data_IF_976558821651
#
_entry.id   IF_976558821651
#
_cell.length_a   1.000
_cell.length_b   1.000
_cell.length_c   1.000
_cell.angle_alpha   90.00
_cell.angle_beta   90.00
_cell.angle_gamma   90.00
#
_symmetry.space_group_name_H-M   'P 1'
#
loop_
_entity.id
_entity.type
_entity.pdbx_description
1 polymer ?
#
# COMPACT_ATOMS: atom_id res chain seq x y z
N UNK A 1 -45.21 -79.07 -39.02
CA UNK A 1 -44.73 -77.37 -38.74
C UNK A 1 -42.94 -77.43 -38.25
N UNK A 2 -42.12 -77.12 -39.22
CA UNK A 2 -40.84 -76.79 -38.67
C UNK A 2 -40.66 -75.58 -38.49
N UNK A 3 -39.79 -75.17 -37.07
CA UNK A 3 -39.66 -74.10 -36.48
C UNK A 3 -37.71 -73.94 -36.83
N UNK A 4 -37.23 -73.57 -37.38
CA UNK A 4 -35.36 -73.52 -37.30
C UNK A 4 -35.41 -72.17 -36.48
N UNK A 5 -33.78 -72.40 -36.10
CA UNK A 5 -33.15 -71.86 -35.06
C UNK A 5 -32.75 -70.34 -35.95
N UNK A 6 -32.21 -69.53 -35.50
CA UNK A 6 -31.34 -68.54 -35.69
C UNK A 6 -30.67 -68.29 -34.76
N UNK A 7 -28.95 -68.14 -35.12
CA UNK A 7 -28.09 -67.65 -33.84
C UNK A 7 -27.71 -65.69 -33.80
N UNK A 8 -27.44 -65.28 -32.94
CA UNK A 8 -26.73 -64.14 -33.08
C UNK A 8 -25.40 -63.88 -32.85
N UNK A 9 -25.00 -63.22 -33.88
CA UNK A 9 -23.93 -63.23 -33.99
C UNK A 9 -22.88 -61.62 -33.67
N UNK A 10 -22.45 -61.06 -33.10
CA UNK A 10 -21.82 -60.39 -32.50
C UNK A 10 -20.77 -59.91 -34.08
N UNK A 11 -20.89 -58.56 -34.02
CA UNK A 11 -19.99 -57.71 -35.01
C UNK A 11 -18.99 -56.99 -34.45
N UNK A 12 -17.57 -56.99 -35.15
CA UNK A 12 -16.80 -56.11 -34.47
C UNK A 12 -16.15 -54.61 -34.91
N UNK A 13 -15.57 -53.41 -34.13
CA UNK A 13 -15.73 -52.70 -34.82
C UNK A 13 -14.86 -51.78 -35.88
N UNK A 14 -15.08 -51.19 -37.03
CA UNK A 14 -14.24 -50.90 -37.80
C UNK A 14 -12.86 -49.58 -37.52
N UNK A 15 -11.80 -49.78 -38.54
CA UNK A 15 -10.53 -48.74 -37.78
C UNK A 15 -11.13 -47.72 -39.11
N UNK A 16 -11.02 -46.58 -38.11
CA UNK A 16 -10.49 -45.04 -38.76
C UNK A 16 -9.14 -45.11 -39.47
N UNK A 17 -8.65 -44.41 -40.81
CA UNK A 17 -8.01 -45.19 -41.58
C UNK A 17 -7.85 -43.30 -42.10
N UNK A 18 -7.39 -42.42 -41.34
CA UNK A 18 -6.73 -40.92 -42.03
C UNK A 18 -5.87 -40.86 -42.89
N UNK A 19 -6.65 -40.09 -43.86
CA UNK A 19 -6.08 -40.12 -45.31
C UNK A 19 -5.35 -38.49 -45.47
N UNK A 20 -4.02 -38.27 -45.34
CA UNK A 20 -2.92 -37.05 -45.61
C UNK A 20 -3.40 -37.15 -47.44
N UNK A 21 -3.82 -35.86 -47.49
CA UNK A 21 -3.87 -35.85 -49.10
C UNK A 21 -1.83 -34.88 -49.06
N UNK A 22 -1.29 -35.20 -50.04
CA UNK A 22 -0.31 -34.64 -50.55
C UNK A 22 -0.24 -33.76 -51.54
N UNK A 23 -0.31 -32.45 -51.17
CA UNK A 23 -0.66 -31.53 -52.45
C UNK A 23 0.53 -31.18 -52.92
N UNK A 24 0.85 -30.91 -54.35
CA UNK A 24 2.29 -31.34 -55.08
C UNK A 24 2.10 -29.42 -55.27
N UNK A 25 3.20 -29.06 -55.67
CA UNK A 25 3.92 -28.06 -56.10
C UNK A 25 3.61 -27.13 -57.24
N UNK A 26 3.30 -25.85 -57.18
CA UNK A 26 3.31 -24.85 -58.16
C UNK A 26 2.25 -23.93 -58.40
N UNK A 27 2.68 -22.71 -57.60
CA UNK A 27 2.63 -21.60 -57.38
C UNK A 27 3.62 -20.30 -56.88
N UNK A 28 3.63 -19.77 -57.57
CA UNK A 28 4.47 -18.17 -58.06
C UNK A 28 4.49 -17.56 -56.67
N UNK A 29 5.69 -17.07 -56.73
CA UNK A 29 6.33 -16.13 -56.06
C UNK A 29 5.60 -14.95 -56.03
N UNK A 30 5.38 -13.81 -54.72
CA UNK A 30 5.22 -12.96 -54.83
C UNK A 30 6.78 -12.19 -53.96
N UNK A 31 6.71 -11.44 -54.18
CA UNK A 31 8.16 -10.65 -53.74
C UNK A 31 7.54 -10.50 -52.35
N UNK A 32 9.07 -10.73 -51.38
CA UNK A 32 9.11 -10.21 -50.33
C UNK A 32 10.11 -9.00 -50.23
N UNK A 33 9.93 -8.07 -49.58
CA UNK A 33 10.71 -6.90 -49.57
C UNK A 33 11.92 -7.47 -48.10
N UNK A 34 12.88 -7.07 -48.24
CA UNK A 34 13.79 -7.65 -46.93
C UNK A 34 12.96 -7.27 -45.43
N UNK A 35 13.10 -7.82 -44.91
CA UNK A 35 13.08 -7.33 -43.16
C UNK A 35 14.66 -6.81 -42.41
N UNK A 36 13.94 -5.54 -42.52
CA UNK A 36 14.59 -4.50 -42.08
C UNK A 36 15.29 -5.28 -40.04
N UNK A 37 17.05 -5.19 -40.10
CA UNK A 37 17.41 -5.49 -38.78
C UNK A 37 16.60 -4.52 -37.50
N UNK A 38 15.43 -5.56 -36.81
CA UNK A 38 15.21 -5.10 -35.79
C UNK A 38 16.71 -4.30 -34.70
N UNK A 39 16.16 -2.94 -34.88
CA UNK A 39 16.97 -1.88 -33.63
C UNK A 39 16.79 -2.71 -32.62
N UNK A 40 17.40 -3.47 -31.44
CA UNK A 40 16.81 -3.96 -30.02
C UNK A 40 16.91 -2.56 -29.58
N UNK A 41 15.68 -2.52 -29.44
CA UNK A 41 14.51 -1.62 -28.43
C UNK A 41 15.56 -1.62 -27.17
N UNK A 42 15.87 -0.69 -26.71
CA UNK A 42 17.00 -0.80 -25.54
C UNK A 42 15.70 -0.50 -24.36
N UNK A 43 15.43 -1.78 -23.54
CA UNK A 43 14.25 -1.53 -22.63
C UNK A 43 13.98 0.08 -21.92
N UNK A 44 13.24 0.40 -22.04
CA UNK A 44 13.21 2.16 -21.68
C UNK A 44 13.32 1.90 -19.99
N UNK A 45 13.40 3.24 -19.40
CA UNK A 45 14.26 3.25 -17.83
C UNK A 45 12.45 2.81 -17.02
N UNK A 46 12.48 1.24 -16.58
CA UNK A 46 11.33 1.45 -15.89
C UNK A 46 11.28 2.39 -14.41
N UNK A 47 10.19 2.77 -14.95
CA UNK A 47 9.34 3.89 -13.73
C UNK A 47 9.96 3.06 -11.94
N UNK A 48 10.98 3.90 -11.65
CA UNK A 48 11.59 3.70 -10.30
C UNK A 48 10.65 3.39 -9.50
N UNK A 49 9.91 2.75 -9.35
CA UNK A 49 9.30 2.55 -7.47
C UNK A 49 9.67 2.82 -6.51
N UNK A 50 8.92 3.46 -6.06
CA UNK A 50 9.40 4.48 -4.72
C UNK A 50 10.24 3.20 -3.99
N UNK A 51 11.64 3.41 -3.53
CA UNK A 51 11.97 2.28 -2.72
C UNK A 51 11.48 2.27 -1.41
N UNK A 52 10.88 1.09 -1.08
CA UNK A 52 10.84 1.35 0.28
C UNK A 52 11.55 1.92 1.90
N UNK A 53 11.62 2.53 2.64
CA UNK A 53 12.17 3.08 3.60
C UNK A 53 12.65 1.78 4.49
N UNK A 54 14.19 2.16 4.13
CA UNK A 54 14.72 0.27 4.46
C UNK A 54 15.81 0.57 6.21
N UNK A 55 15.53 -0.10 6.75
CA UNK A 55 15.90 0.16 8.25
C UNK A 55 17.26 -1.20 8.17
N UNK A 56 18.25 0.04 7.70
CA UNK A 56 19.39 -0.80 7.52
C UNK A 56 20.60 -1.37 8.59
N UNK A 57 20.28 -0.48 9.83
CA UNK A 57 20.60 -0.84 11.25
C UNK A 57 19.64 -2.04 11.95
N UNK A 58 18.84 -2.76 10.94
CA UNK A 58 18.15 -3.47 11.74
C UNK A 58 18.48 -4.60 10.96
N UNK A 59 18.51 -4.40 9.47
CA UNK A 59 19.13 -5.75 8.83
C UNK A 59 20.48 -6.39 9.29
N UNK A 60 21.67 -5.30 9.75
CA UNK A 60 22.58 -5.74 10.23
C UNK A 60 22.53 -6.28 11.54
N UNK A 61 21.45 -5.68 12.37
CA UNK A 61 21.14 -6.75 13.71
C UNK A 61 20.44 -7.89 13.45
N UNK A 62 19.66 -8.37 12.77
CA UNK A 62 18.96 -9.74 12.42
C UNK A 62 20.09 -10.29 11.63
N UNK A 63 21.00 -10.22 11.02
CA UNK A 63 21.71 -10.63 10.10
C UNK A 63 22.90 -10.80 10.91
N UNK A 64 23.31 -10.55 12.19
CA UNK A 64 24.53 -10.58 13.10
C UNK A 64 23.88 -11.75 14.26
N UNK A 65 22.69 -11.75 14.33
CA UNK A 65 22.25 -12.32 15.64
C UNK A 65 21.98 -13.79 15.44
N UNK A 66 21.95 -14.26 13.32
CA UNK A 66 22.21 -15.41 12.88
C UNK A 66 23.51 -15.58 12.80
N UNK A 67 24.11 -14.74 13.35
CA UNK A 67 25.92 -15.20 12.88
C UNK A 67 26.50 -14.99 11.40
N UNK A 68 25.31 -14.37 10.14
CA UNK A 68 25.63 -14.78 8.82
C UNK A 68 26.76 -13.58 8.56
N UNK A 69 28.04 -14.03 7.85
CA UNK A 69 28.26 -13.01 7.22
C UNK A 69 27.58 -12.18 5.65
N UNK A 70 27.88 -11.14 5.41
CA UNK A 70 27.15 -10.31 4.39
C UNK A 70 27.63 -11.43 2.95
N UNK A 71 28.45 -12.23 2.86
CA UNK A 71 28.25 -12.95 1.58
C UNK A 71 27.53 -14.25 1.67
N UNK A 72 27.62 -14.24 3.07
CA UNK A 72 26.12 -15.93 2.97
C UNK A 72 24.78 -15.44 2.79
N UNK A 73 24.69 -13.70 3.04
CA UNK A 73 23.05 -12.99 2.54
C UNK A 73 23.48 -13.21 0.99
N UNK A 74 24.05 -12.14 0.40
CA UNK A 74 24.27 -12.27 -1.21
C UNK A 74 24.12 -13.68 -2.03
N UNK A 75 24.98 -14.87 -1.08
CA UNK A 75 24.57 -15.80 -1.41
C UNK A 75 23.17 -16.60 -1.55
N UNK A 76 22.87 -16.57 -0.75
CA UNK A 76 21.65 -16.46 -0.40
C UNK A 76 20.05 -16.28 -1.19
N UNK A 77 20.66 -15.13 -1.64
CA UNK A 77 19.90 -13.85 -2.42
C UNK A 77 20.00 -14.54 -3.93
N UNK A 78 20.97 -14.61 -4.32
CA UNK A 78 21.73 -15.19 -5.69
C UNK A 78 20.64 -16.73 -5.93
N UNK A 79 21.04 -17.66 -5.14
CA UNK A 79 20.99 -18.82 -4.92
C UNK A 79 19.02 -18.88 -5.15
N UNK A 80 18.80 -18.21 -4.21
CA UNK A 80 16.93 -18.67 -3.30
C UNK A 80 16.38 -17.82 -4.15
N UNK A 81 16.24 -16.51 -4.22
CA UNK A 81 15.82 -16.06 -4.86
C UNK A 81 16.12 -14.81 -6.48
N UNK A 82 16.81 -15.47 -7.38
CA UNK A 82 17.38 -15.43 -8.83
C UNK A 82 17.87 -13.80 -9.09
N UNK A 83 18.80 -13.55 -7.90
CA UNK A 83 19.15 -11.81 -8.32
C UNK A 83 20.52 -12.26 -8.06
N UNK A 84 21.29 -12.31 -9.02
CA UNK A 84 22.46 -12.94 -9.37
C UNK A 84 23.41 -11.45 -9.82
N UNK A 85 23.03 -10.61 -9.52
CA UNK A 85 23.67 -9.36 -9.15
C UNK A 85 24.17 -9.08 -8.07
N UNK A 86 23.22 -9.38 -6.93
CA UNK A 86 23.43 -8.83 -5.78
C UNK A 86 25.09 -9.69 -4.96
N UNK A 87 25.77 -8.32 -4.84
CA UNK A 87 27.22 -9.19 -4.05
C UNK A 87 27.02 -9.02 -2.46
N UNK A 88 28.37 -9.29 -1.78
CA UNK A 88 28.81 -9.27 -0.35
C UNK A 88 28.90 -7.62 -0.20
N UNK A 89 29.55 -6.81 -1.00
CA UNK A 89 29.72 -5.44 -0.92
C UNK A 89 28.15 -4.84 -1.19
N UNK A 90 27.06 -5.25 -2.25
CA UNK A 90 25.86 -4.19 -1.97
C UNK A 90 25.14 -4.89 -0.70
N UNK A 91 25.22 -5.92 -0.36
CA UNK A 91 24.80 -5.97 1.13
C UNK A 91 25.36 -4.99 2.39
N UNK A 92 26.53 -5.03 1.98
CA UNK A 92 27.23 -4.47 3.51
C UNK A 92 26.93 -2.64 2.85
N UNK A 93 27.24 -2.14 1.41
CA UNK A 93 26.04 -0.96 1.16
C UNK A 93 25.16 -0.74 1.75
N UNK A 94 23.56 -1.44 1.50
CA UNK A 94 22.55 -1.43 2.16
C UNK A 94 22.82 -1.68 3.76
N UNK A 95 23.31 -2.25 4.36
CA UNK A 95 23.66 -2.21 5.83
C UNK A 95 24.27 -0.56 6.53
N UNK A 96 24.64 0.04 5.43
CA UNK A 96 25.61 1.08 6.00
C UNK A 96 24.81 2.72 6.03
N UNK A 97 23.94 2.23 4.82
CA UNK A 97 22.81 3.08 4.69
C UNK A 97 23.11 4.34 2.91
N UNK A 98 24.12 3.53 2.22
CA UNK A 98 24.61 3.75 1.02
C UNK A 98 24.02 3.52 0.16
N UNK A 99 23.26 2.99 0.36
CA UNK A 99 22.11 2.45 -0.87
C UNK A 99 21.13 1.99 0.10
N UNK A 100 20.09 1.32 -0.97
CA UNK A 100 18.42 1.29 -0.62
C UNK A 100 18.13 -0.48 -1.33
N UNK A 101 17.55 -1.05 -0.76
CA UNK A 101 16.79 -1.90 -1.75
C UNK A 101 15.70 -1.31 -2.14
N UNK A 102 15.73 -2.22 -3.66
CA UNK A 102 14.31 -2.47 -4.19
C UNK A 102 13.48 -3.58 -3.24
N UNK A 103 11.54 -3.13 -3.93
CA UNK A 103 11.24 -4.10 -2.94
C UNK A 103 11.22 -5.29 -3.49
N UNK A 104 11.60 -5.79 -4.07
CA UNK A 104 12.00 -7.03 -4.91
C UNK A 104 12.79 -7.82 -3.75
N UNK A 105 14.10 -6.89 -3.73
CA UNK A 105 15.06 -7.12 -2.77
C UNK A 105 14.98 -6.96 -1.45
N UNK A 106 14.29 -6.21 -0.70
CA UNK A 106 13.77 -6.27 0.13
C UNK A 106 12.43 -7.61 0.85
N UNK A 107 12.50 -8.25 -0.23
CA UNK A 107 11.41 -9.17 -0.01
C UNK A 107 12.41 -10.80 0.06
N UNK A 108 13.30 -10.75 -0.74
CA UNK A 108 14.09 -11.26 -1.04
C UNK A 108 14.91 -11.28 0.41
N UNK A 109 15.75 -10.30 0.30
CA UNK A 109 16.51 -10.04 2.21
C UNK A 109 15.94 -10.64 3.20
N UNK A 110 14.34 -10.33 3.51
CA UNK A 110 13.63 -10.61 4.31
C UNK A 110 13.76 -12.36 4.80
N UNK A 111 13.52 -12.70 2.85
CA UNK A 111 13.49 -14.38 3.08
C UNK A 111 15.14 -14.94 3.79
N UNK A 112 16.13 -14.46 3.06
CA UNK A 112 17.11 -14.82 3.42
C UNK A 112 17.62 -14.60 5.16
N UNK A 113 16.92 -13.62 5.42
CA UNK A 113 17.74 -13.43 6.88
C UNK A 113 16.60 -14.05 8.10
N UNK A 114 15.22 -14.83 7.19
CA UNK A 114 13.85 -15.23 7.86
C UNK A 114 13.72 -14.42 8.92
N UNK A 115 13.20 -13.31 8.57
CA UNK A 115 12.56 -11.94 9.18
C UNK A 115 11.37 -11.65 8.21
N UNK A 116 10.14 -11.14 8.74
CA UNK A 116 9.24 -10.17 8.54
C UNK A 116 9.85 -9.30 7.23
N UNK A 117 9.44 -8.70 6.04
CA UNK A 117 9.84 -7.31 5.16
C UNK A 117 9.63 -6.61 6.17
N UNK A 118 8.85 -6.43 7.17
CA UNK A 118 8.10 -5.25 8.17
C UNK A 118 9.29 -4.69 9.40
N UNK A 119 10.13 -6.10 9.89
CA UNK A 119 11.27 -5.66 10.52
C UNK A 119 12.24 -5.18 9.86
N UNK A 120 12.67 -5.14 8.47
CA UNK A 120 13.28 -4.22 7.31
C UNK A 120 12.79 -2.69 6.73
N UNK A 121 11.72 -2.14 7.24
CA UNK A 121 11.13 -1.36 7.02
C UNK A 121 11.04 -0.39 7.98
N UNK A 122 11.45 0.75 7.68
CA UNK A 122 11.72 1.79 9.64
C UNK A 122 10.82 2.52 9.41
N UNK A 123 9.85 3.00 8.47
CA UNK A 123 7.96 3.42 8.53
C UNK A 123 7.48 3.33 7.36
N UNK A 124 6.87 2.33 7.40
CA UNK A 124 5.65 2.34 6.17
C UNK A 124 5.02 3.53 5.93
N UNK A 125 5.06 4.32 4.77
CA UNK A 125 4.50 5.48 3.91
C UNK A 125 3.45 5.39 2.74
N UNK A 126 3.74 4.18 2.09
CA UNK A 126 2.99 3.48 1.12
C UNK A 126 1.97 2.83 0.97
N UNK A 127 1.08 2.22 0.80
CA UNK A 127 0.32 1.05 0.67
C UNK A 127 0.77 -0.03 0.52
N UNK A 128 1.44 -0.03 -0.32
CA UNK A 128 2.61 -1.29 -0.75
C UNK A 128 3.66 -1.48 0.47
N UNK A 129 4.18 -0.18 1.03
CA UNK A 129 5.18 -0.50 2.35
C UNK A 129 4.01 -1.36 3.17
N UNK A 130 3.57 -0.68 3.51
CA UNK A 130 2.44 -1.14 4.92
C UNK A 130 1.82 -2.66 4.56
N UNK A 131 1.42 -3.18 3.38
CA UNK A 131 1.49 -4.89 3.01
C UNK A 131 2.33 -5.23 3.33
N UNK A 132 3.71 -4.75 2.66
CA UNK A 132 4.89 -5.41 2.64
C UNK A 132 5.14 -5.45 4.21
N UNK A 133 5.50 -4.43 5.26
CA UNK A 133 5.41 -4.91 6.49
C UNK A 133 4.94 -5.84 7.35
N UNK A 134 3.28 -6.19 6.84
CA UNK A 134 2.52 -7.14 7.54
C UNK A 134 2.38 -8.49 6.70
N UNK A 135 3.53 -8.32 5.55
CA UNK A 135 3.52 -9.68 4.57
C UNK A 135 2.41 -10.63 3.85
N UNK A 136 1.87 -9.29 3.90
CA UNK A 136 0.11 -10.16 3.17
C UNK A 136 0.24 -10.08 1.20
N UNK A 137 -0.06 -10.85 0.74
CA UNK A 137 -0.24 -10.47 -0.82
C UNK A 137 -0.94 -9.75 -1.60
N UNK A 138 -1.00 -9.19 -2.29
CA UNK A 138 -1.48 -8.52 -2.99
C UNK A 138 -3.36 -8.68 -2.89
N UNK A 139 -3.15 -10.03 -3.85
CA UNK A 139 -4.27 -10.81 -3.99
C UNK A 139 -5.00 -10.99 -2.34
N UNK A 140 -4.75 -11.19 -1.46
CA UNK A 140 -5.58 -11.42 0.02
C UNK A 140 -5.84 -10.05 0.09
N UNK A 141 -5.14 -9.12 -0.37
CA UNK A 141 -5.77 -7.36 0.67
C UNK A 141 -6.70 -7.24 -0.70
N UNK A 142 -6.99 -7.28 -1.84
CA UNK A 142 -8.03 -7.39 -2.87
C UNK A 142 -8.69 -7.82 -2.50
N UNK A 143 -8.66 -9.12 -2.38
CA UNK A 143 -10.02 -9.94 -1.83
C UNK A 143 -10.79 -9.57 -0.82
N UNK A 144 -9.67 -8.95 0.52
CA UNK A 144 -10.59 -8.73 1.61
C UNK A 144 -11.62 -7.42 1.70
N UNK A 145 -10.77 -6.57 0.53
CA UNK A 145 -11.01 -5.10 0.60
C UNK A 145 -12.55 -5.63 -0.67
N UNK A 146 -12.51 -6.80 -1.09
CA UNK A 146 -13.79 -6.58 -2.38
C UNK A 146 -13.14 -5.67 -3.60
N UNK A 147 -12.17 -5.68 -3.83
CA UNK A 147 -11.26 -5.14 -5.07
C UNK A 147 -11.32 -6.27 -6.27
N UNK A 148 -10.62 -6.01 -7.67
CA UNK A 148 -9.93 -7.01 -8.17
C UNK A 148 -8.62 -6.40 -7.87
N UNK A 149 -7.57 -7.64 -8.40
CA UNK A 149 -6.29 -7.22 -7.88
C UNK A 149 -5.40 -6.38 -9.10
N UNK A 150 -6.22 -6.05 -10.27
CA UNK A 150 -5.44 -4.98 -10.96
C UNK A 150 -5.54 -3.67 -10.42
N UNK A 151 -6.66 -2.88 -10.40
CA UNK A 151 -6.78 -1.89 -9.45
C UNK A 151 -6.11 -1.62 -8.51
N UNK A 152 -5.95 -2.80 -7.88
CA UNK A 152 -5.63 -2.59 -6.66
C UNK A 152 -4.10 -2.66 -6.37
N UNK A 153 -3.31 -2.93 -7.74
CA UNK A 153 -1.92 -2.54 -7.89
C UNK A 153 -1.92 -1.34 -8.05
N UNK A 154 -2.80 -0.99 -9.23
CA UNK A 154 -2.81 0.34 -9.92
C UNK A 154 -2.89 1.52 -8.76
N UNK A 155 -3.52 1.33 -7.78
CA UNK A 155 -3.36 1.59 -6.66
C UNK A 155 -1.94 2.06 -5.66
N UNK A 156 -1.19 0.93 -5.50
CA UNK A 156 -0.26 0.52 -4.15
C UNK A 156 0.95 1.54 -5.60
N UNK A 157 1.17 1.37 -6.88
CA UNK A 157 2.10 2.01 -8.31
C UNK A 157 1.38 3.60 -7.51
N UNK A 158 0.33 4.11 -7.70
CA UNK A 158 0.30 5.15 -8.17
C UNK A 158 -0.07 6.26 -6.44
N UNK A 159 0.17 5.55 -6.06
CA UNK A 159 0.15 5.82 -4.30
C UNK A 159 -0.78 6.39 -4.00
N UNK A 160 -2.57 6.42 -4.77
CA UNK A 160 -3.31 7.11 -5.11
C UNK A 160 -4.47 6.09 -4.56
N UNK A 161 -5.33 6.16 -3.23
CA UNK A 161 -6.11 5.13 -2.56
C UNK A 161 -7.69 6.13 -3.60
N UNK A 162 -8.38 5.09 -4.83
CA UNK A 162 -10.06 5.49 -5.17
C UNK A 162 -10.79 4.48 -4.71
N UNK A 163 -10.47 3.89 -3.39
CA UNK A 163 -11.53 3.08 -2.91
C UNK A 163 -12.62 3.78 -2.22
N UNK A 164 -13.85 3.19 -1.70
CA UNK A 164 -15.11 3.57 -1.01
C UNK A 164 -14.60 3.71 0.24
N UNK A 165 -15.36 4.57 1.43
CA UNK A 165 -14.57 5.28 2.61
C UNK A 165 -14.60 3.47 3.88
N UNK A 166 -16.31 2.50 3.06
CA UNK A 166 -16.21 1.11 3.58
C UNK A 166 -14.88 0.32 2.92
N UNK A 167 -14.22 0.38 1.94
CA UNK A 167 -13.11 -0.26 1.84
C UNK A 167 -11.67 0.26 2.56
N UNK A 168 -11.78 1.54 2.57
CA UNK A 168 -10.80 1.99 3.28
C UNK A 168 -11.19 1.69 4.67
N UNK A 169 -11.91 1.22 5.05
CA UNK A 169 -12.09 0.39 6.38
C UNK A 169 -11.53 -1.10 6.74
N UNK A 170 -11.91 -1.74 5.82
CA UNK A 170 -11.25 -2.50 5.87
C UNK A 170 -10.16 -3.16 5.36
N UNK A 171 -9.16 -2.02 4.49
CA UNK A 171 -8.08 -2.01 4.41
C UNK A 171 -7.39 -1.60 5.59
N UNK A 172 -7.63 -0.44 6.63
CA UNK A 172 -7.02 -0.79 7.67
C UNK A 172 -7.20 -1.64 8.79
N UNK A 173 -8.22 -2.16 8.72
CA UNK A 173 -8.08 -3.54 9.63
C UNK A 173 -7.05 -4.46 9.38
N UNK A 174 -6.92 -4.59 7.60
CA UNK A 174 -6.10 -5.99 7.27
C UNK A 174 -4.79 -5.57 7.31
N UNK A 175 -4.55 -4.25 7.40
CA UNK A 175 -2.69 -3.84 7.45
C UNK A 175 -2.71 -3.07 8.83
N UNK A 176 -3.48 -3.16 9.71
CA UNK A 176 -3.48 -2.88 10.98
C UNK A 176 -2.99 -1.37 11.02
N UNK A 177 -3.17 -0.45 10.10
CA UNK A 177 -3.05 0.67 9.80
C UNK A 177 -3.71 1.47 11.22
N UNK A 178 -3.18 2.32 11.55
CA UNK A 178 -3.81 3.40 12.53
C UNK A 178 -4.34 4.34 11.75
N UNK A 179 -5.18 5.38 12.47
CA UNK A 179 -6.23 6.62 11.82
C UNK A 179 -5.35 6.87 11.21
N UNK A 180 -3.99 7.95 11.38
CA UNK A 180 -2.87 9.00 11.17
C UNK A 180 -2.73 8.12 9.65
N UNK A 181 -2.19 6.69 9.67
CA UNK A 181 -1.53 6.35 8.54
C UNK A 181 -2.13 5.61 7.81
N UNK A 182 -3.19 5.35 8.10
CA UNK A 182 -4.50 5.22 6.89
C UNK A 182 -4.93 6.79 6.06
N UNK A 183 -5.42 7.98 6.85
CA UNK A 183 -5.38 9.38 6.18
C UNK A 183 -4.15 9.48 5.00
N UNK A 184 -3.28 9.28 5.33
CA UNK A 184 -1.85 9.80 4.56
C UNK A 184 -1.54 8.88 3.56
N UNK A 185 -1.83 7.47 3.82
CA UNK A 185 -1.65 6.83 3.04
C UNK A 185 -3.02 6.39 1.69
N UNK A 186 -4.49 6.93 2.30
CA UNK A 186 -4.84 7.36 1.46
C UNK A 186 -5.63 8.49 1.05
N UNK A 187 -4.37 9.38 1.02
CA UNK A 187 -3.90 10.81 0.65
C UNK A 187 -5.59 11.58 1.36
N UNK A 188 -6.33 11.24 1.76
CA UNK A 188 -7.52 11.64 2.90
C UNK A 188 -7.02 13.20 3.60
N UNK A 189 -5.85 12.85 3.43
CA UNK A 189 -5.23 14.41 4.89
C UNK A 189 -5.63 15.54 4.85
N UNK A 190 -5.69 16.31 3.22
CA UNK A 190 -5.58 17.07 2.65
C UNK A 190 -7.67 17.57 2.90
N UNK A 191 -7.66 16.62 2.85
CA UNK A 191 -9.68 16.64 2.99
C UNK A 191 -10.02 17.04 4.60
N UNK A 192 -9.41 16.13 5.71
CA UNK A 192 -9.17 15.92 7.08
C UNK A 192 -8.73 17.68 7.40
N UNK A 193 -7.67 18.04 6.50
CA UNK A 193 -7.20 19.36 7.27
C UNK A 193 -8.19 20.63 6.78
N UNK A 194 -9.12 20.36 5.42
CA UNK A 194 -10.03 21.40 5.40
C UNK A 194 -11.21 20.84 6.20
N UNK A 195 -11.81 19.35 6.43
CA UNK A 195 -12.94 19.49 7.28
C UNK A 195 -12.59 19.86 9.07
N UNK A 196 -11.30 20.03 9.52
CA UNK A 196 -11.26 20.74 10.67
C UNK A 196 -10.66 22.10 10.96
N UNK A 197 -10.49 22.93 9.43
CA UNK A 197 -10.18 23.98 9.57
C UNK A 197 -11.55 24.43 9.66
N UNK A 198 -12.64 24.10 8.93
CA UNK A 198 -14.40 24.23 9.40
C UNK A 198 -14.94 24.01 10.36
N UNK A 199 -14.72 23.14 11.28
CA UNK A 199 -14.91 22.80 12.03
C UNK A 199 -14.33 23.86 13.45
N UNK A 200 -12.99 24.37 13.34
CA UNK A 200 -12.52 24.95 14.23
C UNK A 200 -12.54 26.61 14.31
N UNK A 201 -13.20 27.20 12.84
CA UNK A 201 -13.20 28.82 12.68
C UNK A 201 -15.31 28.55 12.71
N UNK A 202 -15.66 27.92 12.43
CA UNK A 202 -17.37 28.11 12.29
C UNK A 202 -17.63 26.66 13.51
N UNK A 203 -18.77 26.11 13.20
CA UNK A 203 -19.37 25.38 14.02
C UNK A 203 -18.81 24.02 14.42
N UNK A 204 -18.20 23.17 15.24
CA UNK A 204 -17.50 22.09 15.16
C UNK A 204 -18.39 20.95 15.25
N UNK A 205 -19.99 21.19 15.77
CA UNK A 205 -21.23 20.06 15.82
C UNK A 205 -21.48 19.34 14.40
N UNK A 206 -21.23 20.48 12.94
CA UNK A 206 -21.27 20.05 12.11
C UNK A 206 -20.57 19.04 11.26
N UNK A 207 -19.43 19.45 11.97
CA UNK A 207 -18.39 18.57 11.22
C UNK A 207 -18.23 17.26 11.20
N UNK A 208 -18.85 16.76 12.86
CA UNK A 208 -18.05 15.55 13.68
C UNK A 208 -18.73 14.54 12.81
N UNK A 209 -19.97 14.50 11.98
CA UNK A 209 -20.12 13.27 11.25
C UNK A 209 -19.40 13.18 9.89
N UNK A 210 -19.44 14.34 9.08
CA UNK A 210 -17.92 14.41 8.36
C UNK A 210 -16.88 13.66 8.56
N UNK A 211 -16.46 14.03 9.53
CA UNK A 211 -15.23 13.44 9.82
C UNK A 211 -14.95 12.21 10.49
N UNK A 212 -16.31 11.69 10.86
CA UNK A 212 -16.16 10.19 11.73
C UNK A 212 -16.29 9.58 10.34
N UNK A 213 -17.22 9.71 9.34
CA UNK A 213 -17.45 9.47 7.89
C UNK A 213 -15.71 9.06 7.51
N UNK A 214 -14.84 10.18 7.14
CA UNK A 214 -13.84 10.34 6.48
C UNK A 214 -12.89 9.40 7.22
N UNK A 215 -12.92 9.24 8.56
CA UNK A 215 -11.72 8.20 9.00
C UNK A 215 -12.67 7.06 9.12
N UNK A 216 -13.59 6.98 8.68
CA UNK A 216 -14.87 5.30 8.86
C UNK A 216 -14.71 4.91 10.16
N UNK A 217 -15.46 5.44 11.04
CA UNK A 217 -15.56 5.41 12.29
C UNK A 217 -17.30 5.05 12.51
N UNK A 218 -17.81 4.89 11.38
CA UNK A 218 -19.40 5.20 11.25
C UNK A 218 -20.24 4.09 11.58
N UNK A 219 -19.73 2.56 11.82
CA UNK A 219 -20.55 1.81 11.97
C UNK A 219 -19.62 0.17 12.05
N UNK A 220 -19.58 -0.17 13.10
CA UNK A 220 -19.48 -2.15 12.42
C UNK A 220 -18.02 -2.52 12.71
N UNK A 221 -16.84 -2.16 13.41
CA UNK A 221 -15.53 -3.09 13.51
C UNK A 221 -15.90 -3.18 15.10
N UNK A 222 -16.58 -3.63 16.02
CA UNK A 222 -17.00 -4.53 16.81
C UNK A 222 -15.71 -4.95 17.13
N UNK A 223 -15.30 -4.94 18.91
CA UNK A 223 -14.52 -5.69 19.92
C UNK A 223 -12.91 -6.16 19.86
N UNK A 224 -12.07 -4.98 19.28
CA UNK A 224 -10.54 -4.13 19.81
C UNK A 224 -10.61 -3.45 20.58
N UNK A 225 -11.24 -3.83 22.29
CA UNK A 225 -11.39 -2.65 22.83
C UNK A 225 -10.41 -2.10 23.69
N UNK A 226 -9.61 -1.28 22.90
CA UNK A 226 -8.08 -1.29 23.65
C UNK A 226 -7.70 0.26 22.90
N UNK A 227 -7.78 0.67 21.55
CA UNK A 227 -7.00 1.51 21.13
C UNK A 227 -7.82 2.33 19.96
N UNK A 228 -8.71 2.25 19.87
CA UNK A 228 -9.82 2.93 18.89
C UNK A 228 -10.37 4.99 19.05
N UNK A 229 -10.26 5.48 18.63
CA UNK A 229 -10.85 6.98 18.50
C UNK A 229 -12.85 6.67 18.78
N UNK A 230 -13.28 6.76 19.31
CA UNK A 230 -14.92 6.66 19.49
C UNK A 230 -15.18 7.89 19.13
N UNK A 231 -16.70 7.92 18.67
CA UNK A 231 -16.90 9.23 18.26
C UNK A 231 -17.08 10.48 19.55
N UNK A 232 -17.14 9.60 20.67
CA UNK A 232 -17.54 10.96 22.17
C UNK A 232 -16.36 11.10 22.27
N UNK A 233 -14.65 10.57 21.72
CA UNK A 233 -13.48 11.19 21.91
C UNK A 233 -13.45 12.39 20.64
N UNK A 234 -13.76 11.93 19.55
CA UNK A 234 -13.69 13.02 18.46
C UNK A 234 -15.00 14.14 18.79
N UNK A 235 -15.96 13.94 18.98
CA UNK A 235 -16.32 14.93 19.92
C UNK A 235 -15.62 16.02 20.99
N UNK A 236 -15.09 15.61 21.84
CA UNK A 236 -14.72 16.01 22.86
C UNK A 236 -13.16 16.73 22.64
N UNK A 237 -12.30 15.80 21.49
CA UNK A 237 -11.47 16.89 20.70
C UNK A 237 -11.72 17.92 19.88
N UNK A 238 -12.70 17.62 19.35
CA UNK A 238 -13.32 18.71 18.31
C UNK A 238 -13.37 19.94 19.09
N UNK A 239 -14.16 19.73 19.93
CA UNK A 239 -14.42 20.81 21.21
C UNK A 239 -13.43 21.33 21.34
N UNK A 240 -12.48 20.69 21.83
CA UNK A 240 -11.38 21.01 23.03
C UNK A 240 -10.23 22.46 21.98
N UNK A 241 -10.45 21.99 20.09
CA UNK A 241 -9.25 22.55 18.91
C UNK A 241 -10.31 23.76 18.87
N UNK A 242 -11.34 23.70 18.75
CA UNK A 242 -12.56 24.93 18.49
C UNK A 242 -12.13 25.92 19.76
N UNK A 243 -12.11 25.49 21.17
CA UNK A 243 -12.32 26.24 22.18
C UNK A 243 -10.59 27.07 22.30
N UNK A 244 -9.72 25.85 21.50
CA UNK A 244 -8.09 26.49 21.79
C UNK A 244 -8.25 27.61 20.67
N UNK A 245 -8.95 27.45 19.40
CA UNK A 245 -8.65 28.35 18.05
C UNK A 245 -9.21 30.07 19.02
N UNK A 246 -10.59 29.46 18.94
CA UNK A 246 -11.41 30.53 19.72
C UNK A 246 -10.76 31.51 20.78
N UNK A 247 -10.13 30.94 21.98
CA UNK A 247 -9.30 31.63 22.95
C UNK A 247 -8.01 32.33 22.26
N UNK A 248 -7.60 31.75 21.04
CA UNK A 248 -6.56 32.11 20.60
C UNK A 248 -6.68 33.86 19.88
N UNK A 249 -8.03 33.84 19.11
CA UNK A 249 -8.26 34.47 18.30
C UNK A 249 -9.43 35.57 19.52
N UNK A 250 -9.67 35.61 20.36
CA UNK A 250 -9.94 36.49 21.72
C UNK A 250 -8.95 36.78 22.25
N UNK A 251 -7.82 36.58 22.36
CA UNK A 251 -6.60 36.84 22.94
C UNK A 251 -5.84 38.05 22.11
N UNK A 252 -6.07 37.96 20.62
CA UNK A 252 -5.56 38.63 19.48
C UNK A 252 -6.34 40.27 19.74
N UNK A 253 -7.53 40.02 19.42
CA UNK A 253 -8.52 40.65 19.74
C UNK A 253 -7.90 42.14 21.00
N UNK A 254 -7.72 40.81 22.48
CA UNK A 254 -7.69 41.83 23.56
C UNK A 254 -6.46 42.75 23.52
N UNK A 255 -5.47 42.35 22.50
CA UNK A 255 -3.85 42.72 22.66
C UNK A 255 -3.59 43.77 21.03
N UNK A 256 -4.57 43.73 20.25
CA UNK A 256 -4.46 44.31 18.73
C UNK A 256 -4.26 46.49 19.07
N UNK A 257 -4.47 46.60 20.10
CA UNK A 257 -4.66 47.97 20.44
C UNK A 257 -3.35 48.36 20.40
N UNK A 258 -2.65 47.86 19.77
CA UNK A 258 -1.09 48.36 19.28
C UNK A 258 -0.36 47.42 18.08
N UNK A 259 0.73 47.96 17.70
CA UNK A 259 1.73 46.90 16.42
C UNK A 259 1.39 45.55 16.72
N UNK A 260 0.76 44.69 16.93
CA UNK A 260 0.41 43.57 17.86
C UNK A 260 -0.38 42.58 16.42
N UNK A 261 -1.28 43.82 16.13
CA UNK A 261 -2.29 43.61 14.46
C UNK A 261 -1.51 41.88 13.39
N UNK A 262 -0.58 42.65 13.02
CA UNK A 262 0.27 41.27 12.35
C UNK A 262 0.15 40.35 12.90
N UNK A 263 1.70 40.24 14.00
CA UNK A 263 1.30 39.18 15.07
C UNK A 263 0.51 37.83 14.82
N UNK A 264 -0.74 38.95 15.26
CA UNK A 264 -2.05 37.74 15.71
C UNK A 264 -2.53 37.58 14.69
N UNK A 265 -2.36 37.96 13.56
CA UNK A 265 -3.03 37.13 12.54
C UNK A 265 -1.80 36.11 11.82
N UNK A 266 -0.59 36.10 12.35
CA UNK A 266 0.21 35.20 12.17
C UNK A 266 -0.06 33.62 12.84
N UNK A 267 -0.38 34.56 13.61
CA UNK A 267 -0.73 33.30 15.30
C UNK A 267 -1.95 32.51 14.73
N UNK A 268 -2.86 32.53 14.41
CA UNK A 268 -3.83 32.01 13.48
C UNK A 268 -3.67 31.59 12.49
N UNK A 269 -2.57 32.08 11.32
CA UNK A 269 -2.54 31.08 10.19
C UNK A 269 -1.99 29.85 11.09
N UNK A 270 -0.79 29.65 12.06
CA UNK A 270 0.04 28.62 12.16
C UNK A 270 -0.35 27.62 12.75
N UNK A 271 -1.41 28.14 13.29
CA UNK A 271 -2.57 27.39 14.12
C UNK A 271 -2.83 26.60 13.01
N UNK A 272 -4.23 27.02 11.96
CA UNK A 272 -4.45 26.33 10.79
C UNK A 272 -3.55 25.66 9.82
N UNK A 273 -2.23 26.09 9.92
CA UNK A 273 -1.65 25.28 9.08
C UNK A 273 -1.32 24.06 9.58
N UNK A 274 -0.65 24.09 10.94
CA UNK A 274 -0.76 22.49 11.56
C UNK A 274 -1.88 21.75 12.06
N UNK A 275 -3.08 21.99 11.79
CA UNK A 275 -4.10 21.81 12.63
C UNK A 275 -4.22 20.27 12.83
N UNK A 276 -3.75 19.29 11.53
CA UNK A 276 -3.86 17.72 11.42
C UNK A 276 -2.91 17.00 12.58
N UNK A 277 -1.49 18.32 12.90
CA UNK A 277 -0.58 17.35 13.68
C UNK A 277 -1.48 17.86 15.01
N UNK A 278 -2.01 18.61 15.49
CA UNK A 278 -2.45 18.79 16.95
C UNK A 278 -3.78 18.07 17.05
N UNK A 279 -4.73 17.73 15.50
CA UNK A 279 -5.79 16.77 16.01
C UNK A 279 -4.93 15.89 16.30
N UNK A 280 -3.77 15.04 15.47
CA UNK A 280 -3.55 13.73 16.44
C UNK A 280 -3.44 13.46 17.27
N UNK A 281 -2.00 14.78 17.79
CA UNK A 281 -1.58 15.23 19.39
C UNK A 281 -2.90 15.24 20.08
N UNK A 282 -3.38 15.78 19.86
CA UNK A 282 -5.29 15.78 21.14
C UNK A 282 -5.79 14.22 21.11
N UNK A 283 -6.07 13.63 19.97
CA UNK A 283 -6.45 12.74 20.12
C UNK A 283 -5.71 11.22 20.90
N UNK A 284 -4.30 11.40 20.40
CA UNK A 284 -3.51 10.79 21.38
C UNK A 284 -3.61 10.52 23.16
N UNK A 285 -3.32 11.83 23.00
CA UNK A 285 -3.42 12.38 24.55
C UNK A 285 -4.65 12.09 25.40
N UNK A 286 -6.22 12.24 24.66
CA UNK A 286 -7.08 12.23 25.08
C UNK A 286 -7.45 10.80 25.23
N UNK A 287 -6.98 9.74 24.30
CA UNK A 287 -7.30 8.25 24.48
C UNK A 287 -5.91 7.77 25.19
N UNK A 288 -5.25 8.10 25.84
CA UNK A 288 -4.35 7.78 26.93
C UNK A 288 -4.72 8.11 28.58
N UNK A 289 -6.03 8.52 28.65
CA UNK A 289 -6.58 8.94 29.93
C UNK A 289 -7.80 8.22 29.71
#
# INVERSE_FOLDING_TARGET
MFVAEQPVVTAAPRPYVVRVHRRSAHERQPQHPYPQPQAQARPAPQATAPTPPFNAPAARRIRAALGMEPEHVAYGMRSSYGLPYVTPDLVAAWERGAASPTGSELTALAGVLWCSAGELISSPRTLREHRMAQGIAAEDVARAVGLELTPYLGMEETGEWRGTDRQAAVLATVLDLTLPELTTVTGRETRLGELLRGAVTTRWQAHVRPIAKLLALDRHLDKQADRHLDRHLLEDVLQELHADYQGLMAATLTWANGTAATDSGDAGRDFLDGIVDRFWSLVRRTASY
#
